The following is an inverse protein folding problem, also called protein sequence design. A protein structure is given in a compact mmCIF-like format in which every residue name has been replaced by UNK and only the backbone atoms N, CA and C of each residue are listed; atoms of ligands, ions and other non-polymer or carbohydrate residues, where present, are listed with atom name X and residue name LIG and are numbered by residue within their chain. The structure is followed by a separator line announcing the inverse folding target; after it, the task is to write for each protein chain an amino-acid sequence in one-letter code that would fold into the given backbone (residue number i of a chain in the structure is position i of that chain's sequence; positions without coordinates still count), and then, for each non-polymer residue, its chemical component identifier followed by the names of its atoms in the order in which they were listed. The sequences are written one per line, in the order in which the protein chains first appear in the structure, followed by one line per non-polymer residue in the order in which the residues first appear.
data_IF_019954176605
#
_entry.id   IF_019954176605
#
_cell.length_a   1.000
_cell.length_b   1.000
_cell.length_c   1.000
_cell.angle_alpha   90.00
_cell.angle_beta   90.00
_cell.angle_gamma   90.00
#
_symmetry.space_group_name_H-M   'P 1'
#
loop_
_entity.id
_entity.type
_entity.pdbx_description
1 polymer ?
#
# COMPACT_ATOMS: atom_id res chain seq x y z
N UNK A 1 -25.58 12.31 14.46
CA UNK A 1 -25.77 11.13 14.18
C UNK A 1 -25.59 9.50 14.34
N UNK A 2 -26.40 8.99 14.80
CA UNK A 2 -26.75 7.57 15.03
C UNK A 2 -26.05 5.98 14.27
N UNK A 3 -25.00 6.57 14.12
CA UNK A 3 -24.58 4.90 13.28
C UNK A 3 -25.69 3.56 14.29
N UNK A 4 -26.47 3.54 13.51
CA UNK A 4 -27.21 1.58 13.78
C UNK A 4 -26.03 0.79 13.47
N UNK A 5 -25.30 0.33 14.49
CA UNK A 5 -24.58 -1.21 14.54
C UNK A 5 -25.57 -1.90 14.30
N UNK A 6 -25.11 -2.33 12.69
CA UNK A 6 -26.28 -3.41 12.93
C UNK A 6 -25.74 -4.83 13.36
N UNK A 7 -26.37 -5.47 14.04
CA UNK A 7 -26.31 -6.28 14.93
C UNK A 7 -25.87 -7.91 14.65
N UNK A 8 -26.33 -7.81 13.37
CA UNK A 8 -25.13 -8.94 12.37
C UNK A 8 -23.65 -8.58 12.15
N UNK A 9 -23.03 -7.62 12.50
CA UNK A 9 -21.79 -7.08 12.11
C UNK A 9 -20.73 -8.19 13.01
N UNK A 10 -20.02 -8.85 12.20
CA UNK A 10 -18.97 -9.97 12.80
C UNK A 10 -17.88 -8.38 13.81
N UNK A 11 -17.26 -9.40 14.45
CA UNK A 11 -16.74 -8.19 15.70
C UNK A 11 -15.18 -7.91 14.80
N UNK A 12 -15.17 -8.58 13.86
CA UNK A 12 -13.98 -7.79 12.51
C UNK A 12 -14.37 -6.70 11.94
N UNK A 13 -15.88 -6.66 11.50
CA UNK A 13 -15.98 -5.56 11.19
C UNK A 13 -16.15 -4.15 11.99
N UNK A 14 -16.71 -4.50 13.14
CA UNK A 14 -16.39 -3.33 14.02
C UNK A 14 -14.99 -3.09 14.48
N UNK A 15 -14.05 -3.86 14.72
CA UNK A 15 -12.65 -3.46 14.69
C UNK A 15 -12.42 -2.45 13.48
N UNK A 16 -12.34 -2.47 11.91
CA UNK A 16 -12.28 -2.70 10.78
C UNK A 16 -12.65 -1.09 11.02
N UNK A 17 -14.05 -1.16 11.20
CA UNK A 17 -14.52 0.62 11.18
C UNK A 17 -14.15 1.98 12.13
N UNK A 18 -13.68 0.98 13.27
CA UNK A 18 -12.76 1.70 14.39
C UNK A 18 -11.46 2.07 13.96
N UNK A 19 -10.68 1.41 13.40
CA UNK A 19 -9.22 1.55 12.73
C UNK A 19 -9.62 2.36 11.65
N UNK A 20 -10.48 2.52 10.72
CA UNK A 20 -10.46 3.46 9.66
C UNK A 20 -10.86 4.63 10.19
N UNK A 21 -11.81 4.58 11.44
CA UNK A 21 -12.21 5.84 11.77
C UNK A 21 -11.51 6.73 12.22
N UNK A 22 -10.59 6.42 13.07
CA UNK A 22 -9.26 6.60 13.84
C UNK A 22 -8.21 7.04 13.02
N UNK A 23 -7.97 6.27 11.93
CA UNK A 23 -6.87 6.77 10.77
C UNK A 23 -7.26 7.99 9.74
N UNK A 24 -8.50 7.93 9.63
CA UNK A 24 -9.26 9.08 9.06
C UNK A 24 -9.59 10.34 10.41
N UNK A 25 -9.58 10.06 10.87
CA UNK A 25 -9.42 11.69 12.14
C UNK A 25 -7.69 11.54 11.93
N UNK A 26 -7.14 10.98 12.06
CA UNK A 26 -5.49 11.42 11.96
C UNK A 26 -5.32 11.72 10.14
N UNK A 27 -5.62 11.93 9.73
CA UNK A 27 -5.36 11.82 7.95
C UNK A 27 -5.97 13.21 8.15
N UNK A 28 -6.99 13.87 8.55
CA UNK A 28 -7.88 14.91 8.70
C UNK A 28 -7.03 15.95 9.38
N UNK A 29 -6.63 15.96 10.56
CA UNK A 29 -5.66 16.61 11.40
C UNK A 29 -4.60 17.12 10.77
N UNK A 30 -3.79 16.60 9.83
CA UNK A 30 -2.31 16.64 9.37
C UNK A 30 -2.13 16.09 8.14
N UNK A 31 -3.40 16.67 6.69
CA UNK A 31 -3.25 15.79 5.44
C UNK A 31 -2.20 15.81 4.72
N UNK A 32 -1.13 17.27 4.93
CA UNK A 32 0.10 17.69 4.53
C UNK A 32 1.11 16.66 5.32
N UNK A 33 1.05 16.40 6.12
CA UNK A 33 2.18 15.37 6.69
C UNK A 33 1.66 13.89 5.91
N UNK A 34 0.67 13.06 6.28
CA UNK A 34 0.33 12.11 5.66
C UNK A 34 1.13 12.28 3.83
N UNK A 35 0.27 13.46 3.18
CA UNK A 35 1.12 13.64 1.96
C UNK A 35 2.90 13.04 1.85
N UNK A 36 3.04 14.39 2.21
CA UNK A 36 4.83 14.33 2.43
C UNK A 36 5.46 12.72 3.25
N UNK A 37 4.72 12.10 3.82
CA UNK A 37 5.02 10.93 4.06
C UNK A 37 4.92 9.95 3.02
N UNK A 38 3.84 9.41 2.48
CA UNK A 38 3.63 9.25 1.33
C UNK A 38 4.64 9.11 0.08
N UNK A 39 5.11 10.68 0.10
CA UNK A 39 5.60 10.71 -1.04
C UNK A 39 7.04 10.38 -0.62
N UNK A 40 7.65 10.49 0.79
CA UNK A 40 9.11 9.91 1.34
C UNK A 40 9.02 8.15 0.92
N UNK A 41 8.09 7.77 1.67
CA UNK A 41 7.56 6.19 1.19
C UNK A 41 8.04 5.76 0.08
N UNK A 42 7.05 6.40 -1.09
CA UNK A 42 7.12 5.94 -2.27
C UNK A 42 8.72 6.64 -3.34
N UNK A 43 9.20 7.33 -2.77
CA UNK A 43 10.43 7.78 -3.10
C UNK A 43 11.31 6.63 -2.73
N UNK A 44 11.88 6.29 -1.42
CA UNK A 44 12.05 5.21 -1.03
C UNK A 44 11.90 3.99 -1.73
N UNK A 45 11.04 3.30 -1.66
CA UNK A 45 10.69 1.95 -2.76
C UNK A 45 11.20 2.66 -4.00
N UNK A 46 11.06 3.11 -4.87
CA UNK A 46 11.11 3.44 -5.62
C UNK A 46 12.90 4.18 -6.54
N UNK A 47 13.52 4.51 -5.29
CA UNK A 47 15.36 4.15 -5.40
C UNK A 47 15.86 2.83 -5.73
N UNK A 48 14.73 1.70 -5.41
CA UNK A 48 15.09 0.38 -5.11
C UNK A 48 14.88 -0.33 -7.04
N UNK A 49 14.36 0.90 -7.58
CA UNK A 49 14.48 0.59 -9.10
C UNK A 49 15.71 0.68 -10.15
N UNK A 50 16.49 1.75 -9.75
CA UNK A 50 17.53 1.45 -10.66
C UNK A 50 19.02 1.06 -10.02
N UNK A 51 18.39 0.36 -8.82
CA UNK A 51 19.38 -0.63 -7.89
C UNK A 51 18.94 -2.16 -7.96
N UNK A 52 17.92 -2.16 -8.94
CA UNK A 52 17.87 -3.72 -9.48
C UNK A 52 19.03 -4.06 -10.46
N UNK A 53 19.62 -5.03 -10.27
CA UNK A 53 20.41 -5.55 -11.40
C UNK A 53 19.70 -5.68 -12.81
N UNK A 54 19.33 -5.14 -14.25
CA UNK A 54 18.71 -5.63 -15.07
C UNK A 54 19.32 -6.80 -15.79
N UNK A 55 18.91 -7.65 -15.43
CA UNK A 55 20.14 -8.90 -16.72
C UNK A 55 19.26 -8.30 -18.55
N UNK A 56 20.18 -7.97 -19.05
CA UNK A 56 19.52 -7.72 -20.68
C UNK A 56 20.34 -9.60 -20.89
N UNK A 57 20.19 -10.32 -20.74
CA UNK A 57 20.46 -11.65 -20.66
C UNK A 57 20.20 -11.85 -22.69
N UNK A 58 20.60 -12.18 -23.24
CA UNK A 58 20.23 -12.52 -24.75
C UNK A 58 19.50 -14.07 -25.25
N UNK A 59 20.05 -14.70 -23.84
CA UNK A 59 19.31 -16.44 -23.66
C UNK A 59 17.83 -16.08 -23.01
N UNK A 60 17.42 -14.81 -22.73
CA UNK A 60 15.74 -14.99 -22.70
C UNK A 60 15.22 -14.51 -23.70
N UNK A 61 15.78 -14.41 -25.25
CA UNK A 61 15.53 -14.29 -26.49
C UNK A 61 15.18 -15.60 -26.98
N UNK A 62 16.30 -16.52 -26.91
CA UNK A 62 16.56 -17.94 -27.29
C UNK A 62 16.63 -19.24 -26.30
N UNK A 63 15.33 -19.87 -25.87
CA UNK A 63 15.49 -20.51 -24.92
C UNK A 63 16.75 -21.97 -25.57
N UNK A 64 17.55 -22.17 -24.57
CA UNK A 64 18.20 -23.15 -24.28
C UNK A 64 17.94 -24.65 -24.33
N UNK A 65 16.66 -25.26 -24.42
CA UNK A 65 16.13 -25.94 -24.71
C UNK A 65 15.77 -26.38 -26.15
N UNK A 66 15.76 -25.54 -27.16
CA UNK A 66 15.66 -25.77 -28.46
C UNK A 66 17.26 -26.53 -29.23
N UNK A 67 17.61 -27.31 -28.26
CA UNK A 67 18.78 -28.13 -28.92
C UNK A 67 18.37 -29.94 -28.88
#
# INVERSE_FOLDING_TARGET
MEKRANNGDTWFIKWINYAFEKIGHGICYAPWTCIVLSFIITGFLSLKIPLTEMENNISDFTPYGAR
#
